data_IF_685103749102
#
_entry.id   IF_685103749102
#
_cell.length_a   1.000
_cell.length_b   1.000
_cell.length_c   1.000
_cell.angle_alpha   90.00
_cell.angle_beta   90.00
_cell.angle_gamma   90.00
#
_symmetry.space_group_name_H-M   'P 1'
#
loop_
_entity.id
_entity.type
_entity.pdbx_description
1 polymer ?
#
# COMPACT_ATOMS: atom_id res chain seq x y z
N UNK A 1 -27.83 -19.43 -29.83
CA UNK A 1 -27.48 -17.73 -29.31
C UNK A 1 -27.86 -17.21 -27.91
N UNK A 2 -27.02 -17.86 -27.06
CA UNK A 2 -27.17 -17.32 -25.41
C UNK A 2 -25.87 -16.56 -25.16
N UNK A 3 -25.38 -15.40 -25.01
CA UNK A 3 -24.59 -15.26 -24.80
C UNK A 3 -24.89 -13.64 -23.85
N UNK A 4 -25.11 -13.49 -22.68
CA UNK A 4 -25.09 -12.33 -21.20
C UNK A 4 -25.24 -13.20 -20.17
N UNK A 5 -24.47 -13.54 -19.27
CA UNK A 5 -24.05 -13.76 -18.20
C UNK A 5 -22.64 -13.41 -18.14
N UNK A 6 -21.87 -12.58 -17.57
CA UNK A 6 -20.77 -12.19 -17.17
C UNK A 6 -20.60 -10.70 -17.16
N UNK A 7 -21.72 -10.02 -15.55
CA UNK A 7 -21.31 -8.68 -14.85
C UNK A 7 -22.64 -8.08 -14.27
N UNK A 8 -23.03 -8.56 -12.90
CA UNK A 8 -23.55 -8.61 -12.29
C UNK A 8 -23.73 -8.04 -10.83
N UNK A 9 -22.33 -8.24 -10.05
CA UNK A 9 -22.56 -7.53 -8.74
C UNK A 9 -21.92 -6.87 -7.79
N UNK A 10 -21.23 -5.35 -8.64
CA UNK A 10 -20.60 -4.30 -7.55
C UNK A 10 -21.33 -3.34 -9.18
N UNK A 11 -22.58 -2.70 -8.46
CA UNK A 11 -23.53 -1.56 -8.95
C UNK A 11 -23.87 -1.14 -8.17
N UNK A 12 -23.48 -0.42 -6.48
CA UNK A 12 -24.26 -0.14 -5.92
C UNK A 12 -24.28 1.88 -6.06
N UNK A 13 -25.20 2.12 -6.17
CA UNK A 13 -25.39 3.43 -6.67
C UNK A 13 -24.84 4.19 -6.31
N UNK A 14 -23.60 4.97 -6.01
CA UNK A 14 -23.35 6.15 -5.40
C UNK A 14 -24.42 7.48 -5.67
N UNK A 15 -24.82 7.81 -4.51
CA UNK A 15 -25.04 9.81 -4.58
C UNK A 15 -24.03 10.30 -5.12
N UNK A 16 -23.83 11.08 -5.81
CA UNK A 16 -23.14 12.76 -6.32
C UNK A 16 -22.16 12.67 -4.89
N UNK A 17 -21.37 12.82 -4.96
CA UNK A 17 -20.72 13.64 -3.43
C UNK A 17 -19.38 13.38 -2.86
N UNK A 18 -18.72 12.03 -2.77
CA UNK A 18 -18.27 11.26 -2.10
C UNK A 18 -16.64 11.15 -3.04
N UNK A 19 -16.35 12.33 -2.78
CA UNK A 19 -14.38 12.33 -3.08
C UNK A 19 -13.95 11.20 -2.31
N UNK A 20 -13.55 10.13 -3.13
CA UNK A 20 -13.01 8.77 -2.04
C UNK A 20 -11.94 9.63 -1.09
N UNK A 21 -12.44 9.29 0.13
CA UNK A 21 -11.41 9.41 1.22
C UNK A 21 -10.27 9.26 1.42
N UNK A 22 -10.34 7.80 1.03
CA UNK A 22 -9.43 6.60 1.40
C UNK A 22 -9.22 5.91 0.07
N UNK A 23 -7.54 5.44 -0.27
CA UNK A 23 -6.92 4.57 -1.16
C UNK A 23 -6.46 3.71 -0.97
N UNK A 24 -6.43 2.40 -1.76
CA UNK A 24 -5.88 0.95 -1.45
C UNK A 24 -4.29 1.30 -2.15
N UNK A 25 -3.33 0.87 -2.48
CA UNK A 25 -2.25 0.26 -3.33
C UNK A 25 -1.76 -0.95 -3.01
N UNK A 26 -1.52 -1.83 -3.89
CA UNK A 26 -0.15 -2.92 -3.88
C UNK A 26 0.86 -1.70 -3.68
N UNK A 27 1.96 -1.77 -2.88
CA UNK A 27 2.96 -1.43 -3.21
C UNK A 27 3.89 -1.01 -3.80
N UNK A 28 4.13 -2.35 -4.32
CA UNK A 28 5.00 -2.53 -5.94
C UNK A 28 4.54 -1.54 -7.01
N UNK A 29 3.36 -1.71 -7.06
CA UNK A 29 2.34 -1.08 -8.50
C UNK A 29 2.45 0.14 -7.97
N UNK A 30 2.01 0.78 -6.93
CA UNK A 30 2.39 1.89 -6.72
C UNK A 30 3.58 2.61 -7.16
N UNK A 31 4.78 1.76 -6.57
CA UNK A 31 6.35 2.25 -6.57
C UNK A 31 6.67 2.35 -8.27
N UNK A 32 5.96 1.62 -8.57
CA UNK A 32 6.53 1.45 -10.16
C UNK A 32 5.72 2.76 -11.30
N UNK A 33 4.02 3.01 -10.62
CA UNK A 33 3.40 4.56 -10.72
C UNK A 33 4.23 5.66 -10.80
N UNK A 34 4.80 5.87 -9.94
CA UNK A 34 5.47 6.88 -9.07
C UNK A 34 6.96 6.91 -9.79
N UNK A 35 7.45 5.68 -10.29
CA UNK A 35 8.71 6.05 -10.69
C UNK A 35 8.50 6.39 -11.97
N UNK A 36 7.55 6.05 -12.88
CA UNK A 36 7.12 6.60 -14.19
C UNK A 36 6.88 7.97 -14.48
N UNK A 37 6.07 8.40 -13.29
CA UNK A 37 5.67 9.88 -13.21
C UNK A 37 7.05 10.75 -12.77
N UNK A 38 7.94 10.23 -12.77
CA UNK A 38 9.09 10.74 -12.20
C UNK A 38 10.28 11.03 -13.36
N UNK A 39 9.89 10.07 -14.56
CA UNK A 39 10.47 10.25 -16.16
C UNK A 39 9.59 10.85 -16.92
N UNK A 40 8.00 11.14 -16.45
CA UNK A 40 7.16 12.16 -17.14
C UNK A 40 7.16 13.45 -16.91
N UNK A 41 8.13 13.72 -15.22
CA UNK A 41 7.85 15.21 -14.83
C UNK A 41 6.75 15.62 -13.94
N UNK A 42 5.50 14.27 -14.28
CA UNK A 42 4.32 14.56 -13.20
C UNK A 42 4.36 14.05 -11.41
N UNK A 43 5.33 13.33 -11.19
CA UNK A 43 5.70 12.67 -9.75
C UNK A 43 5.32 13.72 -8.69
N UNK A 44 5.23 15.41 -8.47
CA UNK A 44 5.45 15.98 -7.73
C UNK A 44 3.71 15.75 -7.49
N UNK A 45 2.82 16.29 -8.75
CA UNK A 45 1.53 16.22 -8.92
C UNK A 45 0.66 14.93 -8.72
N UNK A 46 1.36 13.73 -9.13
CA UNK A 46 0.78 12.74 -8.42
C UNK A 46 1.08 12.02 -6.73
N UNK A 47 2.56 12.05 -6.46
CA UNK A 47 2.39 12.70 -4.55
C UNK A 47 1.92 13.82 -4.12
N UNK A 48 1.35 14.39 -4.75
CA UNK A 48 0.44 15.72 -3.63
C UNK A 48 -0.63 15.22 -3.94
N UNK A 49 -1.13 14.45 -5.03
CA UNK A 49 -2.74 13.55 -4.57
C UNK A 49 -2.91 12.77 -3.58
N UNK A 50 -1.32 11.74 -3.55
CA UNK A 50 -1.73 10.40 -2.43
C UNK A 50 -1.17 10.92 -0.98
N UNK A 51 -0.83 12.24 -0.70
CA UNK A 51 -0.49 13.20 0.71
C UNK A 51 -1.99 13.55 1.12
N UNK A 52 -3.37 13.70 0.14
CA UNK A 52 -4.39 14.50 0.29
C UNK A 52 -5.52 13.44 0.94
N UNK A 53 -5.36 11.94 0.65
CA UNK A 53 -6.10 11.00 0.93
C UNK A 53 -6.62 10.84 2.75
N UNK A 54 -7.32 10.87 3.01
CA UNK A 54 -7.32 10.96 4.33
C UNK A 54 -7.07 9.58 5.29
N UNK A 55 -7.34 8.64 4.44
CA UNK A 55 -6.47 7.39 4.80
C UNK A 55 -6.08 6.49 3.46
N UNK A 56 -4.55 6.14 3.31
CA UNK A 56 -4.26 5.52 1.76
C UNK A 56 -3.23 4.25 2.83
N UNK A 57 -3.66 3.90 2.59
CA UNK A 57 -3.41 1.71 2.68
C UNK A 57 -2.24 1.56 1.70
N UNK A 58 -1.24 1.04 2.06
CA UNK A 58 0.18 0.62 1.21
C UNK A 58 -0.17 -1.13 1.43
N UNK A 59 0.06 -2.14 1.22
CA UNK A 59 -0.17 -3.09 0.71
C UNK A 59 0.48 -4.02 -0.10
N UNK A 60 1.15 -5.42 0.94
CA UNK A 60 2.55 -6.21 0.27
C UNK A 60 3.40 -5.49 0.11
N UNK A 61 3.54 -4.45 1.38
CA UNK A 61 4.95 -4.78 1.71
C UNK A 61 5.78 -5.72 2.37
N UNK A 62 7.07 -5.46 2.00
CA UNK A 62 8.02 -6.72 2.37
C UNK A 62 8.35 -7.89 1.27
N UNK A 63 7.47 -7.40 0.17
CA UNK A 63 6.98 -8.86 -0.74
C UNK A 63 8.40 -9.02 -1.60
N UNK A 64 8.64 -7.31 -2.81
CA UNK A 64 9.69 -7.44 -3.56
C UNK A 64 10.69 -6.47 -3.08
N UNK A 65 11.54 -6.52 -3.99
CA UNK A 65 13.14 -5.75 -3.13
C UNK A 65 12.74 -4.62 -4.25
N UNK A 66 13.30 -3.28 -3.50
CA UNK A 66 12.92 -2.07 -3.77
C UNK A 66 14.18 -1.56 -4.92
N UNK A 67 14.21 -1.19 -5.86
CA UNK A 67 16.03 -0.51 -6.71
C UNK A 67 15.58 1.24 -5.43
N UNK A 68 17.02 1.55 -6.15
CA UNK A 68 17.18 2.79 -5.30
C UNK A 68 16.60 4.31 -5.48
N UNK A 69 15.47 4.55 -6.82
CA UNK A 69 14.67 5.53 -6.80
C UNK A 69 13.20 4.56 -5.69
N UNK A 70 12.87 3.41 -6.24
CA UNK A 70 11.55 2.91 -5.34
C UNK A 70 11.76 3.25 -3.92
N UNK A 71 12.93 3.11 -2.72
CA UNK A 71 13.22 2.90 -1.57
C UNK A 71 12.68 4.84 -1.36
N UNK A 72 13.75 5.55 -2.36
CA UNK A 72 13.60 7.14 -2.48
C UNK A 72 12.19 7.90 -2.33
N UNK A 73 11.03 7.09 -3.42
CA UNK A 73 10.06 7.72 -3.50
C UNK A 73 9.15 7.16 -2.40
N UNK A 74 9.24 5.83 -1.48
CA UNK A 74 8.37 5.59 -0.34
C UNK A 74 9.06 6.50 0.68
N UNK A 75 10.03 6.60 0.92
CA UNK A 75 10.81 7.53 2.25
C UNK A 75 9.58 9.11 1.30
N UNK A 76 10.04 9.47 0.60
CA UNK A 76 9.21 10.88 0.10
C UNK A 76 7.46 10.80 0.45
N UNK A 77 7.19 9.32 0.20
CA UNK A 77 5.50 9.33 0.33
C UNK A 77 4.88 8.90 1.85
N UNK A 78 6.15 8.62 2.44
CA UNK A 78 5.58 8.16 4.22
C UNK A 78 6.29 9.97 4.40
N UNK A 79 7.21 10.38 4.27
CA UNK A 79 7.52 11.72 5.07
C UNK A 79 6.82 12.75 4.56
N UNK A 80 5.84 13.07 3.62
CA UNK A 80 4.36 13.86 3.39
C UNK A 80 3.11 13.84 4.30
N UNK A 81 3.17 12.40 4.46
CA UNK A 81 2.08 11.65 5.52
C UNK A 81 2.25 11.98 6.97
N UNK A 82 3.78 11.90 7.22
CA UNK A 82 3.93 11.76 9.02
C UNK A 82 3.34 12.74 9.23
N UNK A 83 3.00 12.49 10.67
CA UNK A 83 1.74 13.36 11.64
C UNK A 83 0.92 14.45 10.75
N UNK A 84 0.22 13.93 9.68
CA UNK A 84 -0.72 14.88 8.73
C UNK A 84 -2.05 14.14 8.79
N UNK A 85 -2.10 12.87 7.99
CA UNK A 85 -3.29 12.00 7.65
C UNK A 85 -3.08 10.90 8.11
N UNK A 86 -4.00 9.88 8.00
CA UNK A 86 -3.66 8.24 8.17
C UNK A 86 -2.93 7.54 7.31
N UNK A 87 -1.95 6.87 7.27
CA UNK A 87 -1.46 5.75 6.68
C UNK A 87 -1.68 4.30 7.28
N UNK A 88 -1.83 3.29 6.44
CA UNK A 88 -2.09 2.03 6.84
C UNK A 88 -0.51 1.11 6.08
N UNK A 89 0.49 0.67 7.04
CA UNK A 89 1.45 -0.22 5.93
C UNK A 89 0.71 -1.97 6.66
N UNK A 90 1.08 -2.22 5.21
CA UNK A 90 0.59 -4.04 5.46
C UNK A 90 1.52 -4.96 5.06
N UNK A 91 2.16 -5.72 6.05
CA UNK A 91 3.18 -6.27 5.32
C UNK A 91 2.77 -7.53 5.70
N UNK A 92 3.32 -9.08 5.41
CA UNK A 92 3.59 -10.19 5.74
C UNK A 92 4.62 -10.48 7.03
N UNK A 93 5.65 -9.31 7.25
CA UNK A 93 6.65 -10.12 8.19
C UNK A 93 6.83 -9.09 9.04
N UNK A 94 7.05 -9.65 10.68
CA UNK A 94 7.21 -8.33 11.18
C UNK A 94 7.98 -7.17 11.02
N UNK A 95 7.72 -5.86 11.51
CA UNK A 95 8.24 -4.88 11.55
C UNK A 95 9.85 -4.91 11.49
N UNK A 96 10.84 -5.82 12.53
CA UNK A 96 12.03 -5.97 12.76
C UNK A 96 12.72 -6.14 11.30
N UNK A 97 11.82 -6.83 10.56
CA UNK A 97 12.88 -6.95 9.47
C UNK A 97 12.77 -6.19 8.10
N UNK A 98 11.44 -5.04 8.26
CA UNK A 98 11.95 -4.23 7.39
C UNK A 98 12.95 -3.11 7.25
N UNK A 99 13.88 -3.57 7.91
CA UNK A 99 15.51 -2.56 7.67
C UNK A 99 15.96 -3.09 6.88
N UNK A 100 15.98 -4.75 7.28
CA UNK A 100 16.48 -5.54 5.80
C UNK A 100 15.61 -5.76 4.58
N UNK A 101 14.72 -5.32 4.52
CA UNK A 101 13.77 -5.01 2.99
C UNK A 101 14.25 -4.03 2.24
N UNK A 102 14.21 -2.53 3.05
CA UNK A 102 14.60 -1.68 2.65
C UNK A 102 15.68 -1.58 2.14
N UNK A 103 16.93 -2.35 3.27
CA UNK A 103 18.53 -2.70 2.21
C UNK A 103 19.21 -1.34 2.02
N UNK A 104 18.86 -0.24 2.84
CA UNK A 104 19.86 0.83 2.96
C UNK A 104 19.51 1.33 4.48
N UNK A 105 20.18 1.48 5.29
CA UNK A 105 20.27 1.66 6.52
C UNK A 105 19.70 3.14 6.52
N UNK A 106 19.81 3.81 6.09
CA UNK A 106 19.66 5.18 6.30
C UNK A 106 18.03 5.83 5.88
N UNK A 107 17.85 4.98 4.63
CA UNK A 107 16.81 5.31 4.49
C UNK A 107 15.72 4.42 5.33
N UNK A 108 16.17 3.32 5.44
CA UNK A 108 15.63 2.31 6.91
C UNK A 108 15.09 2.98 8.23
N UNK A 109 15.98 3.47 8.57
CA UNK A 109 15.85 4.02 9.62
C UNK A 109 15.10 5.76 9.87
N UNK A 110 15.06 6.19 8.75
CA UNK A 110 14.50 7.25 8.56
C UNK A 110 13.04 6.59 8.32
N UNK A 111 12.52 5.86 7.59
CA UNK A 111 11.35 5.49 7.61
C UNK A 111 10.74 5.09 8.41
N UNK A 112 11.20 3.67 9.10
CA UNK A 112 11.01 3.20 10.23
C UNK A 112 11.01 4.16 11.37
N UNK A 113 11.69 5.19 11.89
CA UNK A 113 10.95 6.42 12.61
C UNK A 113 10.00 7.18 12.72
N UNK A 114 10.37 7.49 11.36
CA UNK A 114 8.44 8.22 10.68
C UNK A 114 6.96 7.72 11.04
N UNK A 115 7.15 5.73 10.47
CA UNK A 115 5.89 5.02 11.35
C UNK A 115 6.48 4.49 12.71
N UNK A 116 7.17 4.87 13.63
CA UNK A 116 7.00 4.59 14.89
C UNK A 116 5.92 5.58 15.74
N UNK A 117 6.23 6.66 15.43
CA UNK A 117 6.09 7.99 16.37
C UNK A 117 4.72 7.78 16.24
N UNK A 118 3.48 7.87 17.16
CA UNK A 118 1.77 7.77 17.37
C UNK A 118 1.42 6.56 16.49
N UNK A 119 1.88 5.56 16.10
CA UNK A 119 0.76 4.23 15.66
C UNK A 119 0.20 2.95 16.76
N UNK A 120 -0.63 2.31 15.96
CA UNK A 120 -0.72 1.12 16.47
C UNK A 120 -0.23 0.35 15.88
N UNK A 121 0.63 -0.81 16.59
CA UNK A 121 0.95 -2.21 15.23
C UNK A 121 0.35 -3.19 16.03
N UNK A 122 -0.45 -3.87 15.07
CA UNK A 122 -1.49 -5.10 15.11
C UNK A 122 -0.81 -6.15 14.54
N UNK A 123 -0.47 -7.14 15.32
CA UNK A 123 0.14 -8.34 14.91
C UNK A 123 -0.99 -9.45 14.53
N UNK A 124 -1.37 -9.28 13.62
CA UNK A 124 -2.30 -10.47 13.58
C UNK A 124 -1.99 -11.65 13.51
N UNK A 125 -2.25 -12.95 14.39
CA UNK A 125 -1.98 -14.25 14.96
C UNK A 125 -2.98 -14.88 14.03
N UNK A 126 -3.08 -16.16 14.15
CA UNK A 126 -3.89 -17.23 13.18
C UNK A 126 -3.18 -17.65 11.89
N UNK A 127 -3.92 -19.06 12.29
CA UNK A 127 -3.95 -19.47 10.26
C UNK A 127 -4.33 -18.52 9.17
N UNK A 128 -3.78 -18.71 8.24
CA UNK A 128 -4.46 -18.04 6.72
C UNK A 128 -5.87 -18.69 6.65
N UNK A 129 -6.81 -17.80 6.73
CA UNK A 129 -7.79 -18.03 6.15
C UNK A 129 -8.58 -18.33 5.05
N UNK A 130 -7.44 -18.83 4.05
CA UNK A 130 -7.36 -18.75 2.71
C UNK A 130 -7.20 -20.58 2.56
N UNK A 131 -6.89 -21.11 3.81
CA UNK A 131 -6.79 -22.65 4.24
C UNK A 131 -8.16 -22.95 4.35
N UNK A 132 -9.03 -22.05 5.12
CA UNK A 132 -10.21 -22.45 5.57
C UNK A 132 -11.65 -22.66 3.79
N UNK A 133 -11.20 -22.27 2.99
CA UNK A 133 -11.99 -22.14 1.89
C UNK A 133 -11.16 -22.96 0.81
N UNK A 134 -9.66 -23.79 0.92
CA UNK A 134 -8.69 -24.40 0.09
C UNK A 134 -9.08 -25.72 0.79
N UNK A 135 -10.67 -26.43 0.99
CA UNK A 135 -10.70 -27.97 1.77
C UNK A 135 -10.50 -28.94 0.21
N UNK A 136 -8.67 -29.30 0.18
CA UNK A 136 -8.44 -29.88 -0.99
C UNK A 136 -8.89 -31.67 -0.22
N UNK A 137 -9.14 -31.53 0.33
CA UNK A 137 -9.97 -32.58 0.67
C UNK A 137 -10.96 -33.40 0.01
N UNK A 138 -11.44 -33.73 -1.42
CA UNK A 138 -12.12 -34.68 -2.53
C UNK A 138 -11.49 -34.64 -3.77
N UNK A 139 -9.75 -35.05 -3.70
CA UNK A 139 -9.95 -35.66 -5.13
C UNK A 139 -8.73 -37.25 -5.00
#
# INVERSE_FOLDING_TARGET
MISRWVNSRWKTRVSSGWKSTARYYKLSDLLYELSLADGDGTYIRERGKLSRYKLLILDDFGKVTMNEQEKSILFDLIDDRVGTLSTIVVGQRPCNDWHAFIDDPIIADAILDRLSRKRYHIKLRDESMRRSDATFDSL
#
